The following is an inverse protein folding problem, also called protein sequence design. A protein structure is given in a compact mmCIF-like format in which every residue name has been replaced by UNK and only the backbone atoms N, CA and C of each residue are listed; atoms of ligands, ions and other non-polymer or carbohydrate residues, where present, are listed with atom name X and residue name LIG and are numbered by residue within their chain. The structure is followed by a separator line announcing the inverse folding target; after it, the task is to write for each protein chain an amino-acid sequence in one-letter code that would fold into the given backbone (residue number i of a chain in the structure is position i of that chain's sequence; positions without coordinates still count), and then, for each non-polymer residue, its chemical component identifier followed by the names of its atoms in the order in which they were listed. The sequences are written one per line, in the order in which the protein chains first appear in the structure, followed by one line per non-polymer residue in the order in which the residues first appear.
data_IF_886544819241
#
_entry.id   IF_886544819241
#
_cell.length_a   1.000
_cell.length_b   1.000
_cell.length_c   1.000
_cell.angle_alpha   90.00
_cell.angle_beta   90.00
_cell.angle_gamma   90.00
#
_symmetry.space_group_name_H-M   'P 1'
#
loop_
_entity.id
_entity.type
_entity.pdbx_description
1 polymer ?
#
# COMPACT_ATOMS: atom_id res chain seq x y z
N UNK A 1 -17.37 -19.67 -19.65
CA UNK A 1 -17.38 -18.19 -19.93
C UNK A 1 -17.19 -17.28 -18.88
N UNK A 2 -16.45 -16.30 -18.63
CA UNK A 2 -16.70 -15.58 -17.15
C UNK A 2 -16.59 -14.21 -17.53
N UNK A 3 -17.59 -13.71 -16.40
CA UNK A 3 -18.57 -12.94 -16.69
C UNK A 3 -17.64 -11.52 -15.77
N UNK A 4 -17.26 -11.96 -14.55
CA UNK A 4 -16.53 -11.24 -14.11
C UNK A 4 -15.03 -11.48 -13.31
N UNK A 5 -14.34 -10.29 -13.43
CA UNK A 5 -12.70 -10.72 -13.45
C UNK A 5 -12.38 -9.95 -11.98
N UNK A 6 -12.15 -10.02 -10.78
CA UNK A 6 -11.74 -9.59 -9.61
C UNK A 6 -10.50 -9.31 -9.49
N UNK A 7 -10.18 -8.32 -9.55
CA UNK A 7 -8.59 -8.29 -9.00
C UNK A 7 -8.37 -7.09 -7.60
N UNK A 8 -8.48 -8.21 -6.58
CA UNK A 8 -8.56 -7.86 -5.28
C UNK A 8 -7.11 -7.13 -4.46
N UNK A 9 -6.23 -7.27 -5.52
CA UNK A 9 -4.96 -6.84 -5.56
C UNK A 9 -4.67 -5.76 -6.58
N UNK A 10 -3.95 -4.94 -6.69
CA UNK A 10 -3.84 -4.07 -7.81
C UNK A 10 -2.75 -4.83 -8.23
N UNK A 11 -2.56 -5.27 -10.15
CA UNK A 11 -1.50 -5.76 -10.82
C UNK A 11 -0.27 -4.51 -10.96
N UNK A 12 0.58 -5.64 -10.80
CA UNK A 12 1.94 -4.31 -11.22
C UNK A 12 2.31 -3.83 -11.92
N UNK A 13 1.52 -3.72 -13.20
CA UNK A 13 1.52 -2.73 -14.65
C UNK A 13 0.40 -3.02 -15.33
N UNK A 14 0.04 -2.40 -16.16
CA UNK A 14 -0.77 -2.43 -17.48
C UNK A 14 -1.41 -3.42 -18.20
N UNK A 15 -0.26 -4.01 -18.53
CA UNK A 15 0.06 -5.48 -19.52
C UNK A 15 -0.15 -6.57 -18.24
N UNK A 16 -0.07 -6.68 -16.94
CA UNK A 16 -0.67 -7.58 -16.74
C UNK A 16 -2.17 -7.45 -16.92
N UNK A 17 -2.76 -6.42 -15.68
CA UNK A 17 -4.06 -6.05 -15.78
C UNK A 17 -4.77 -6.28 -17.12
N UNK A 18 -4.44 -5.66 -18.15
CA UNK A 18 -5.00 -5.94 -19.78
C UNK A 18 -5.20 -7.39 -19.66
N UNK A 19 -3.78 -8.39 -19.65
CA UNK A 19 -4.02 -9.73 -20.11
C UNK A 19 -5.06 -10.74 -19.11
N UNK A 20 -4.93 -10.10 -17.40
CA UNK A 20 -6.03 -11.08 -16.56
C UNK A 20 -7.49 -10.52 -17.06
N UNK A 21 -7.86 -9.14 -17.40
CA UNK A 21 -8.82 -8.65 -17.18
C UNK A 21 -9.77 -9.27 -18.84
N UNK A 22 -8.26 -9.55 -19.94
CA UNK A 22 -9.13 -9.87 -20.74
C UNK A 22 -9.74 -11.32 -21.15
N UNK A 23 -9.83 -12.03 -19.99
CA UNK A 23 -10.34 -13.22 -19.70
C UNK A 23 -11.90 -13.50 -19.94
N UNK A 24 -12.55 -12.03 -19.49
CA UNK A 24 -13.64 -12.04 -19.04
C UNK A 24 -14.24 -11.42 -20.93
N UNK A 25 -15.68 -11.88 -21.18
CA UNK A 25 -16.29 -11.90 -22.01
C UNK A 25 -15.86 -11.99 -23.60
N UNK A 26 -14.96 -13.18 -23.31
CA UNK A 26 -14.51 -13.81 -24.50
C UNK A 26 -15.63 -14.18 -25.65
N UNK A 27 -16.61 -14.73 -25.06
CA UNK A 27 -17.42 -14.58 -26.05
C UNK A 27 -18.47 -13.81 -26.71
N UNK A 28 -17.92 -12.30 -26.46
CA UNK A 28 -18.57 -11.08 -26.77
C UNK A 28 -20.02 -10.63 -26.33
N UNK A 29 -20.15 -11.70 -24.69
CA UNK A 29 -21.39 -11.05 -23.94
C UNK A 29 -20.66 -9.79 -23.12
N UNK A 30 -21.50 -8.96 -22.54
CA UNK A 30 -20.70 -8.20 -21.60
C UNK A 30 -20.52 -8.81 -20.23
N UNK A 31 -19.17 -8.42 -19.96
CA UNK A 31 -18.36 -8.80 -18.96
C UNK A 31 -17.96 -7.71 -17.99
N UNK A 32 -17.90 -7.94 -16.42
CA UNK A 32 -17.06 -6.64 -15.94
C UNK A 32 -15.80 -6.92 -14.77
N UNK A 33 -14.86 -6.10 -15.21
CA UNK A 33 -13.44 -6.15 -14.78
C UNK A 33 -13.75 -5.25 -13.46
N UNK A 34 -13.36 -5.72 -12.42
CA UNK A 34 -13.38 -4.91 -11.14
C UNK A 34 -12.21 -4.87 -10.20
N UNK A 35 -11.36 -3.81 -10.27
CA UNK A 35 -9.83 -3.29 -9.38
C UNK A 35 -10.33 -2.67 -7.94
N UNK A 36 -9.75 -3.57 -7.27
CA UNK A 36 -9.75 -2.94 -5.87
C UNK A 36 -8.42 -2.58 -5.60
N UNK A 37 -8.49 -0.88 -5.02
CA UNK A 37 -7.21 -0.08 -5.15
C UNK A 37 -6.81 -0.35 -3.56
N UNK A 38 -5.27 -0.52 -2.97
CA UNK A 38 -5.17 -0.23 -2.05
C UNK A 38 -3.95 0.83 -1.99
N UNK A 39 -3.61 1.84 -1.11
CA UNK A 39 -2.12 1.97 -0.97
C UNK A 39 -0.84 1.48 -0.88
N UNK A 40 -1.70 0.52 -0.17
CA UNK A 40 -0.57 -1.27 0.23
C UNK A 40 -0.03 -1.74 -0.79
N UNK A 41 -0.51 -1.84 -1.72
CA UNK A 41 -0.53 -2.87 -2.84
C UNK A 41 0.33 -2.26 -3.69
N UNK A 42 0.93 -0.42 -3.61
CA UNK A 42 1.90 0.30 -4.37
C UNK A 42 3.19 -0.52 -3.30
N UNK A 43 2.89 -0.06 -2.09
CA UNK A 43 4.06 -0.47 -1.30
C UNK A 43 4.69 -1.61 -1.27
N UNK A 44 3.77 -2.72 -1.43
CA UNK A 44 4.32 -4.42 -1.61
C UNK A 44 4.91 -4.32 -2.99
N UNK A 45 3.92 -3.92 -4.15
CA UNK A 45 4.69 -3.90 -5.45
C UNK A 45 6.20 -3.41 -5.65
N UNK A 46 6.36 -2.26 -5.12
CA UNK A 46 7.77 -1.67 -5.39
C UNK A 46 8.43 -2.74 -3.86
N UNK A 47 8.64 -3.35 -3.27
CA UNK A 47 9.44 -3.95 -2.43
C UNK A 47 9.62 -5.19 -3.20
N UNK A 48 8.70 -5.76 -3.96
CA UNK A 48 8.41 -7.19 -5.01
C UNK A 48 9.55 -7.01 -6.00
N UNK A 49 9.36 -5.41 -6.76
CA UNK A 49 10.15 -5.17 -7.63
C UNK A 49 11.64 -4.49 -7.16
N UNK A 50 12.14 -4.42 -6.14
CA UNK A 50 13.43 -3.92 -5.33
C UNK A 50 13.98 -5.33 -5.44
N UNK A 51 13.31 -5.94 -4.65
CA UNK A 51 13.49 -7.40 -4.28
C UNK A 51 14.42 -8.31 -5.33
N UNK A 52 13.09 -8.53 -6.26
CA UNK A 52 13.51 -8.66 -7.82
C UNK A 52 14.81 -7.93 -8.50
N UNK A 53 14.94 -6.95 -8.47
CA UNK A 53 16.17 -6.18 -9.16
C UNK A 53 17.54 -6.77 -8.37
N UNK A 54 17.31 -6.84 -6.96
CA UNK A 54 18.58 -7.15 -6.21
C UNK A 54 18.81 -8.65 -6.68
N UNK A 55 18.26 -9.54 -6.08
CA UNK A 55 18.27 -10.79 -6.21
C UNK A 55 18.55 -11.72 -7.95
N UNK A 56 18.40 -10.87 -9.07
CA UNK A 56 18.68 -10.98 -10.47
C UNK A 56 20.29 -10.78 -10.98
N UNK A 57 20.94 -11.90 -10.44
CA UNK A 57 22.51 -11.96 -10.65
C UNK A 57 22.61 -12.04 -12.35
N UNK A 58 22.00 -12.18 -13.14
CA UNK A 58 22.18 -12.38 -14.39
C UNK A 58 22.26 -10.77 -15.07
N UNK A 59 22.19 -9.54 -14.41
CA UNK A 59 21.69 -8.36 -14.85
C UNK A 59 23.24 -7.96 -14.55
N UNK A 60 23.85 -7.07 -15.20
CA UNK A 60 25.08 -6.24 -14.91
C UNK A 60 24.28 -5.01 -13.81
N UNK A 61 25.05 -4.19 -12.99
CA UNK A 61 24.83 -3.07 -12.00
C UNK A 61 24.36 -1.91 -13.22
N UNK A 62 24.39 -1.71 -14.14
CA UNK A 62 23.71 -0.68 -14.89
C UNK A 62 22.73 -1.20 -15.59
N UNK A 63 22.75 -2.52 -15.84
CA UNK A 63 21.25 -3.16 -16.38
C UNK A 63 20.23 -3.45 -15.44
N UNK A 64 20.37 -3.77 -14.16
CA UNK A 64 20.18 -3.70 -13.01
C UNK A 64 18.98 -2.10 -12.56
N UNK A 65 20.11 -1.40 -12.92
CA UNK A 65 19.57 0.06 -12.57
C UNK A 65 18.32 0.52 -13.78
N UNK A 66 18.63 0.03 -15.07
CA UNK A 66 17.44 0.61 -15.79
C UNK A 66 16.27 -0.69 -15.99
N UNK A 67 16.77 -1.90 -15.43
CA UNK A 67 15.12 -2.53 -15.38
C UNK A 67 14.56 -1.75 -14.41
N UNK A 68 15.12 -1.22 -13.28
CA UNK A 68 14.67 -1.18 -11.56
C UNK A 68 13.65 0.28 -12.36
N UNK A 69 14.52 1.19 -12.84
CA UNK A 69 13.74 2.18 -13.28
C UNK A 69 12.60 2.10 -14.46
N UNK A 70 12.71 0.94 -15.32
CA UNK A 70 11.88 0.83 -15.94
C UNK A 70 10.51 0.11 -15.10
N UNK A 71 10.38 -0.92 -14.25
CA UNK A 71 9.52 -1.60 -13.73
C UNK A 71 8.75 -0.66 -12.49
N UNK A 72 9.30 0.22 -11.88
CA UNK A 72 9.23 1.31 -11.56
C UNK A 72 8.10 2.55 -11.92
N UNK A 73 8.57 2.38 -12.90
CA UNK A 73 7.88 3.63 -14.23
C UNK A 73 6.83 2.76 -14.49
N UNK A 74 6.49 1.62 -14.81
CA UNK A 74 5.18 0.83 -15.19
C UNK A 74 4.33 0.37 -13.84
N UNK A 75 5.00 0.76 -12.68
CA UNK A 75 3.86 0.64 -11.78
C UNK A 75 3.36 1.86 -11.24
N UNK A 76 4.21 2.99 -11.65
CA UNK A 76 3.22 4.11 -12.02
C UNK A 76 2.11 4.52 -12.54
N UNK A 77 2.27 4.04 -14.00
CA UNK A 77 1.41 3.80 -14.73
C UNK A 77 0.29 3.19 -14.42
N UNK A 78 0.48 2.06 -13.82
CA UNK A 78 -0.92 1.14 -13.16
C UNK A 78 -1.89 1.78 -12.21
N UNK A 79 -0.85 2.60 -10.86
CA UNK A 79 -0.76 3.25 -10.15
C UNK A 79 -2.21 4.77 -10.23
N UNK A 80 -1.59 5.37 -11.66
CA UNK A 80 -2.26 6.48 -11.76
C UNK A 80 -3.46 6.14 -12.55
N UNK A 81 -3.59 4.82 -13.76
CA UNK A 81 -4.17 3.89 -13.92
C UNK A 81 -5.90 3.83 -12.61
N UNK A 82 -5.17 2.92 -11.88
CA UNK A 82 -5.80 2.78 -10.77
C UNK A 82 -6.77 3.52 -9.61
N UNK A 83 -5.94 5.38 -9.61
CA UNK A 83 -7.13 5.94 -9.21
C UNK A 83 -7.36 7.44 -10.18
N UNK A 84 -7.24 6.91 -11.35
CA UNK A 84 -8.26 8.24 -12.36
C UNK A 84 -9.52 8.18 -11.94
N UNK A 85 -9.77 9.36 -11.76
CA UNK A 85 -11.51 9.74 -11.67
C UNK A 85 -12.12 10.77 -12.69
N UNK A 86 -10.98 10.98 -14.09
CA UNK A 86 -11.36 12.33 -14.52
C UNK A 86 -11.26 12.10 -16.09
N UNK A 87 -10.54 10.59 -16.60
CA UNK A 87 -10.02 10.79 -17.79
C UNK A 87 -10.18 8.82 -17.65
N UNK A 88 -11.11 8.47 -18.91
CA UNK A 88 -11.80 7.43 -19.37
C UNK A 88 -10.67 6.19 -19.39
N UNK A 89 -11.13 5.36 -18.31
CA UNK A 89 -9.92 4.42 -18.54
C UNK A 89 -9.37 3.43 -19.80
N UNK A 90 -10.91 3.20 -20.27
CA UNK A 90 -10.55 2.80 -21.96
C UNK A 90 -9.62 3.37 -22.66
N UNK A 91 -9.92 4.71 -22.48
CA UNK A 91 -8.61 5.40 -23.32
C UNK A 91 -7.22 5.92 -23.30
N UNK A 92 -7.26 5.56 -21.12
CA UNK A 92 -5.89 5.36 -20.68
C UNK A 92 -5.06 3.96 -21.35
N UNK A 93 -5.72 3.07 -21.35
CA UNK A 93 -5.17 1.96 -21.45
C UNK A 93 -4.75 1.86 -23.45
N UNK A 94 -5.80 1.57 -24.18
CA UNK A 94 -5.18 2.08 -26.06
C UNK A 94 -4.52 2.98 -25.88
N UNK A 95 -4.30 3.88 -24.92
CA UNK A 95 -3.06 4.90 -25.79
C UNK A 95 -1.94 4.45 -24.99
N UNK A 96 -1.70 3.82 -23.81
CA UNK A 96 -0.43 3.20 -23.40
C UNK A 96 0.08 1.65 -24.00
N UNK A 97 -1.15 1.34 -24.79
CA UNK A 97 -0.57 0.25 -25.90
C UNK A 97 -0.49 1.11 -27.77
N UNK A 98 -0.26 2.04 -27.82
CA UNK A 98 -0.14 3.17 -28.84
C UNK A 98 -1.55 3.45 -29.48
N UNK A 99 -2.49 3.07 -28.89
CA UNK A 99 -3.66 2.66 -29.97
C UNK A 99 -4.72 4.10 -29.91
N UNK A 100 -5.11 4.74 -30.95
CA UNK A 100 -6.18 5.80 -30.83
C UNK A 100 -7.56 5.27 -29.72
N UNK A 101 -7.87 6.70 -29.35
CA UNK A 101 -9.05 5.96 -28.18
C UNK A 101 -9.75 7.09 -28.12
N UNK A 102 -11.66 7.00 -28.12
CA UNK A 102 -12.24 7.65 -28.45
C UNK A 102 -11.92 8.54 -26.83
N UNK A 103 -12.70 9.89 -26.26
CA UNK A 103 -12.16 10.39 -25.12
C UNK A 103 -13.35 10.02 -24.23
N UNK A 104 -14.50 9.58 -24.30
CA UNK A 104 -15.47 8.44 -23.45
C UNK A 104 -16.11 7.47 -23.84
N UNK A 105 -15.79 6.09 -23.26
CA UNK A 105 -16.16 4.77 -23.91
C UNK A 105 -17.65 4.75 -23.34
N UNK A 106 -17.93 5.05 -22.49
CA UNK A 106 -19.05 4.87 -22.03
C UNK A 106 -19.64 3.13 -21.91
N UNK A 107 -18.07 2.94 -20.96
CA UNK A 107 -18.40 1.36 -20.33
C UNK A 107 -17.17 1.14 -19.15
N UNK A 108 -17.00 2.46 -18.25
CA UNK A 108 -15.79 2.13 -17.44
C UNK A 108 -16.74 3.65 -16.17
N UNK A 109 -15.83 2.96 -15.51
CA UNK A 109 -16.36 3.67 -13.85
C UNK A 109 -16.68 5.34 -14.26
N UNK A 110 -15.12 5.57 -14.86
CA UNK A 110 -15.19 7.18 -15.26
C UNK A 110 -16.00 8.03 -16.58
N UNK A 111 -16.58 6.91 -17.29
CA UNK A 111 -17.86 7.52 -18.08
C UNK A 111 -18.91 7.47 -17.60
N UNK A 112 -19.53 6.00 -16.75
CA UNK A 112 -20.67 5.76 -16.36
C UNK A 112 -21.47 6.64 -15.18
N UNK A 113 -20.58 7.69 -14.54
CA UNK A 113 -20.87 8.54 -13.55
C UNK A 113 -21.35 7.75 -12.51
N UNK A 114 -20.75 6.20 -12.34
CA UNK A 114 -20.93 5.63 -10.95
C UNK A 114 -20.93 6.88 -9.82
N UNK A 115 -20.71 8.01 -9.32
CA UNK A 115 -20.37 8.81 -8.48
C UNK A 115 -22.29 9.08 -8.30
N UNK A 116 -23.27 8.93 -8.94
CA UNK A 116 -24.75 9.03 -8.85
C UNK A 116 -24.75 7.79 -8.20
N UNK A 117 -24.62 6.77 -8.76
CA UNK A 117 -25.18 5.36 -7.63
C UNK A 117 -25.01 5.09 -6.33
N UNK A 118 -25.52 4.94 -5.20
CA UNK A 118 -26.00 4.52 -3.99
C UNK A 118 -24.97 4.23 -3.18
N UNK A 119 -23.63 3.70 -3.96
CA UNK A 119 -22.93 2.97 -3.76
C UNK A 119 -22.15 4.07 -2.35
N UNK A 120 -22.18 4.93 -2.20
CA UNK A 120 -21.20 5.53 -0.88
C UNK A 120 -22.23 4.49 -0.04
N UNK A 121 -23.25 4.08 0.57
CA UNK A 121 -23.49 4.05 1.45
C UNK A 121 -22.96 2.15 1.93
N UNK A 122 -22.41 1.37 0.93
CA UNK A 122 -21.60 0.27 0.70
C UNK A 122 -20.15 0.54 1.41
N UNK A 123 -19.82 1.50 0.80
CA UNK A 123 -18.43 1.50 1.06
C UNK A 123 -18.60 2.84 2.33
N UNK A 124 -19.26 2.31 3.46
CA UNK A 124 -18.55 3.27 4.99
C UNK A 124 -17.14 3.36 4.16
N UNK A 125 -16.21 4.69 4.03
CA UNK A 125 -14.91 4.72 3.93
C UNK A 125 -14.58 4.02 5.24
N UNK A 126 -13.94 3.09 5.43
CA UNK A 126 -12.91 3.01 6.62
C UNK A 126 -12.73 3.86 6.90
N UNK A 127 -13.09 4.14 7.98
CA UNK A 127 -13.32 5.42 8.82
C UNK A 127 -12.00 5.74 8.59
N UNK A 128 -11.43 7.08 8.04
CA UNK A 128 -10.63 8.21 7.98
C UNK A 128 -10.46 8.49 9.45
N UNK A 129 -9.81 7.50 10.37
CA UNK A 129 -9.73 7.76 11.63
C UNK A 129 -10.12 9.20 11.44
N UNK A 130 -11.00 9.87 12.21
CA UNK A 130 -10.75 11.33 12.23
C UNK A 130 -9.75 11.48 12.74
N UNK A 131 -8.87 12.33 12.06
CA UNK A 131 -8.08 13.15 12.53
C UNK A 131 -8.56 14.35 13.77
N UNK A 132 -8.64 13.01 15.17
CA UNK A 132 -8.42 14.11 15.87
C UNK A 132 -7.29 15.02 16.13
N UNK A 133 -7.61 15.95 15.91
CA UNK A 133 -6.12 16.73 16.08
C UNK A 133 -5.55 16.54 17.25
N UNK A 134 -4.99 15.89 17.08
CA UNK A 134 -3.96 15.07 18.41
C UNK A 134 -3.04 16.54 18.21
N UNK A 135 -3.03 16.83 19.33
CA UNK A 135 -1.50 17.84 19.87
C UNK A 135 -0.53 17.49 19.15
N UNK A 136 0.10 18.03 18.61
CA UNK A 136 1.67 17.75 17.73
C UNK A 136 2.56 16.77 18.56
N UNK A 137 2.69 15.24 18.85
CA UNK A 137 3.03 15.11 19.65
C UNK A 137 4.61 14.60 19.43
N UNK A 138 5.25 15.26 20.17
CA UNK A 138 6.79 15.68 19.84
C UNK A 138 7.70 14.45 20.46
N UNK A 139 8.19 13.87 18.58
CA UNK A 139 8.90 12.36 18.71
C UNK A 139 10.04 12.88 20.02
N UNK A 140 10.30 12.07 21.11
CA UNK A 140 11.39 11.68 21.81
C UNK A 140 12.36 11.07 21.08
N UNK A 141 13.85 12.20 20.63
CA UNK A 141 14.83 11.19 19.75
C UNK A 141 15.21 10.09 20.10
N UNK A 142 15.72 10.30 21.29
CA UNK A 142 16.81 8.78 21.80
C UNK A 142 15.47 7.98 22.11
N UNK A 143 14.34 7.73 22.34
CA UNK A 143 13.49 6.71 22.43
C UNK A 143 13.51 5.90 20.65
N UNK A 144 13.03 7.46 19.89
CA UNK A 144 13.25 6.82 18.82
C UNK A 144 13.68 6.39 18.36
N UNK A 145 15.13 6.57 18.06
CA UNK A 145 16.57 5.44 17.73
C UNK A 145 16.42 4.38 18.40
N UNK A 146 16.05 4.16 19.93
CA UNK A 146 15.96 2.88 20.19
C UNK A 146 14.94 1.95 20.14
N UNK A 147 13.84 2.67 19.35
CA UNK A 147 12.77 1.63 18.58
C UNK A 147 13.07 1.49 17.44
N UNK A 148 14.07 2.28 16.78
CA UNK A 148 14.69 1.92 15.52
C UNK A 148 15.25 0.67 15.47
N UNK A 149 16.25 0.35 16.72
CA UNK A 149 17.18 -0.70 16.57
C UNK A 149 16.68 -1.87 17.28
N UNK A 150 15.67 -1.84 17.93
CA UNK A 150 14.90 -3.07 18.42
C UNK A 150 14.17 -3.76 17.37
N UNK A 151 13.34 -2.78 16.22
CA UNK A 151 12.47 -3.23 15.00
C UNK A 151 13.45 -4.07 14.41
N UNK A 152 14.73 -3.00 14.13
CA UNK A 152 15.93 -3.63 12.82
C UNK A 152 16.01 -4.93 13.29
N UNK A 153 16.08 -5.10 14.64
CA UNK A 153 17.25 -6.54 15.07
C UNK A 153 15.40 -7.66 15.02
N UNK A 154 14.94 -7.64 15.28
CA UNK A 154 13.17 -8.14 14.76
C UNK A 154 12.84 -8.57 13.56
N UNK A 155 13.20 -7.49 12.65
CA UNK A 155 13.27 -7.87 11.18
C UNK A 155 14.18 -8.43 10.84
N UNK A 156 15.66 -8.61 10.96
CA UNK A 156 17.01 -9.22 10.71
C UNK A 156 16.40 -10.35 11.00
N UNK A 157 16.18 -10.88 12.40
CA UNK A 157 15.80 -12.25 13.01
C UNK A 157 14.22 -13.15 12.38
N UNK A 158 13.11 -12.14 11.13
CA UNK A 158 11.74 -12.43 10.73
C UNK A 158 12.64 -12.63 9.53
N UNK A 159 13.54 -12.16 8.40
CA UNK A 159 13.70 -11.91 7.70
C UNK A 159 12.81 -11.40 6.68
N UNK A 160 12.54 -10.64 7.00
CA UNK A 160 11.15 -9.26 6.83
C UNK A 160 12.25 -8.16 6.69
N UNK A 161 11.24 -6.94 5.72
CA UNK A 161 11.79 -5.39 5.75
C UNK A 161 11.52 -4.71 7.50
N UNK A 162 12.15 -3.96 7.52
CA UNK A 162 12.10 -3.24 9.12
C UNK A 162 10.46 -2.71 8.97
N UNK A 163 9.99 -2.19 8.06
CA UNK A 163 8.64 -1.51 7.67
C UNK A 163 7.63 -2.19 7.79
N UNK A 164 7.71 -3.76 7.48
CA UNK A 164 6.54 -4.76 7.94
C UNK A 164 6.64 -4.95 9.34
N UNK A 165 7.45 -4.80 10.22
CA UNK A 165 6.92 -4.75 11.84
C UNK A 165 6.91 -3.22 11.74
N UNK A 166 7.01 -2.23 12.04
CA UNK A 166 6.36 -0.77 12.00
C UNK A 166 7.27 0.20 11.15
N UNK A 167 6.53 1.35 10.76
CA UNK A 167 6.68 2.14 10.03
C UNK A 167 7.56 3.14 10.74
N UNK A 168 8.52 4.34 10.22
CA UNK A 168 9.05 5.39 10.95
C UNK A 168 7.83 5.88 11.50
N UNK A 169 6.73 6.39 10.98
CA UNK A 169 5.54 7.59 11.42
C UNK A 169 4.95 7.01 12.68
N UNK A 170 4.72 5.53 12.79
CA UNK A 170 4.53 4.53 13.52
C UNK A 170 5.39 4.53 15.28
N UNK A 171 6.41 4.68 14.80
CA UNK A 171 7.58 4.60 15.60
C UNK A 171 8.06 5.93 16.18
N UNK A 172 7.44 7.24 15.30
CA UNK A 172 7.63 8.69 15.89
C UNK A 172 6.40 8.79 17.04
N UNK A 173 5.25 8.17 16.69
CA UNK A 173 4.08 8.16 17.69
C UNK A 173 4.51 7.01 18.80
N UNK A 174 4.97 6.09 19.08
CA UNK A 174 5.09 5.78 20.02
C UNK A 174 5.86 6.32 20.71
N UNK A 175 6.95 7.05 20.59
CA UNK A 175 8.79 7.99 20.51
C UNK A 175 7.96 9.21 21.65
N UNK A 176 6.93 9.49 20.73
CA UNK A 176 6.35 10.67 21.65
C UNK A 176 4.96 10.26 22.70
N UNK A 177 4.06 9.27 22.44
CA UNK A 177 3.34 8.89 23.15
C UNK A 177 3.64 8.35 24.35
N UNK A 178 4.88 7.44 23.89
CA UNK A 178 5.04 6.51 25.66
C UNK A 178 4.21 5.55 25.85
N UNK A 179 3.45 4.86 25.01
CA UNK A 179 2.10 3.75 25.65
C UNK A 179 2.78 2.87 26.59
N UNK A 180 2.00 2.67 27.68
CA UNK A 180 2.12 2.02 28.40
C UNK A 180 1.68 0.84 28.57
N UNK A 181 0.06 0.77 28.03
CA UNK A 181 -0.84 -0.22 27.91
C UNK A 181 -0.80 -0.96 26.60
N UNK A 182 -1.43 -1.77 26.45
CA UNK A 182 -1.98 -2.60 25.39
C UNK A 182 -2.87 -1.48 24.50
N UNK A 183 -3.94 -1.28 25.36
CA UNK A 183 -5.22 -0.05 24.55
C UNK A 183 -4.41 0.96 24.44
N UNK A 184 -3.70 1.66 24.64
CA UNK A 184 -2.60 2.69 24.29
C UNK A 184 -1.71 2.57 22.88
N UNK A 185 -1.44 1.24 22.87
CA UNK A 185 -0.13 0.96 22.24
C UNK A 185 -1.79 0.77 20.97
N UNK A 186 -2.40 -0.03 20.98
CA UNK A 186 -3.60 -0.21 20.27
C UNK A 186 -4.08 1.26 18.98
N UNK A 187 -4.10 2.36 19.98
CA UNK A 187 -4.33 4.25 19.90
C UNK A 187 -3.15 4.53 18.81
N UNK A 188 -1.95 3.85 18.32
CA UNK A 188 -1.20 4.37 17.55
C UNK A 188 -1.52 3.60 16.32
N UNK A 189 -1.35 5.16 14.94
CA UNK A 189 -1.56 4.68 13.71
C UNK A 189 -0.65 3.53 13.32
N UNK A 190 -1.03 2.95 12.53
CA UNK A 190 -0.50 1.69 11.82
C UNK A 190 -0.11 0.51 13.14
N UNK A 191 -1.02 0.45 14.30
CA UNK A 191 -1.19 -0.50 15.08
C UNK A 191 -2.46 -1.44 15.07
N UNK A 192 -2.44 -2.79 14.43
CA UNK A 192 -3.55 -3.52 14.57
C UNK A 192 -3.28 -4.42 15.58
N UNK A 193 -4.76 -5.44 15.85
CA UNK A 193 -4.62 -6.44 16.86
C UNK A 193 -3.68 -7.54 16.41
N UNK A 194 -3.26 -8.01 15.03
CA UNK A 194 -2.04 -8.88 14.75
C UNK A 194 -0.79 -7.98 14.86
N UNK A 195 -0.27 -6.86 15.52
CA UNK A 195 0.75 -6.67 15.48
C UNK A 195 1.10 -6.19 16.95
N UNK A 196 -0.12 -5.91 17.33
CA UNK A 196 -0.32 -6.23 19.15
C UNK A 196 0.60 -7.69 19.30
N UNK A 197 -0.71 -8.30 19.02
CA UNK A 197 0.04 -9.82 19.48
C UNK A 197 1.34 -10.21 18.94
N UNK A 198 1.79 -10.03 18.00
CA UNK A 198 3.24 -10.18 17.27
C UNK A 198 4.69 -9.45 18.40
N UNK A 199 4.15 -7.74 18.26
CA UNK A 199 5.35 -7.09 18.66
C UNK A 199 4.73 -6.51 20.14
N UNK A 200 3.95 -6.45 20.31
CA UNK A 200 3.22 -5.17 21.59
C UNK A 200 4.21 -5.33 23.24
N UNK A 201 4.06 -6.50 23.46
CA UNK A 201 4.42 -7.18 24.77
C UNK A 201 6.00 -6.63 24.49
N UNK A 202 7.05 -6.63 23.42
CA UNK A 202 8.52 -6.04 23.50
C UNK A 202 8.32 -4.84 23.23
N UNK A 203 7.84 -4.09 22.46
CA UNK A 203 7.68 -2.81 22.48
C UNK A 203 7.25 -2.45 23.81
N UNK A 204 6.49 -2.45 24.22
CA UNK A 204 5.80 -2.18 25.72
C UNK A 204 7.44 -2.25 26.79
N UNK A 205 7.96 -3.03 26.54
CA UNK A 205 8.63 -3.67 27.58
C UNK A 205 10.35 -2.51 27.17
N UNK A 206 10.15 -2.33 26.33
CA UNK A 206 11.14 -1.29 25.66
C UNK A 206 11.03 0.09 26.26
N UNK A 207 9.85 0.47 26.03
CA UNK A 207 9.40 1.83 26.13
C UNK A 207 9.54 2.07 27.99
N UNK A 208 8.77 1.31 28.36
CA UNK A 208 8.88 0.98 29.90
C UNK A 208 10.40 1.16 30.86
N UNK A 209 10.99 -0.12 30.08
CA UNK A 209 12.90 0.87 30.23
C UNK A 209 13.33 1.83 30.35
N UNK A 210 12.83 2.27 29.35
CA UNK A 210 13.10 3.60 28.95
C UNK A 210 12.54 4.87 30.16
N UNK A 211 11.36 4.82 30.17
CA UNK A 211 11.04 5.70 30.63
C UNK A 211 11.65 5.98 32.95
N UNK A 212 11.63 3.85 33.15
CA UNK A 212 12.13 3.59 34.02
C UNK A 212 13.68 4.61 34.42
N UNK A 213 14.58 4.35 32.86
CA UNK A 213 15.96 4.43 33.09
C UNK A 213 15.93 6.27 33.42
N UNK A 214 14.78 6.87 32.76
CA UNK A 214 14.68 8.38 33.10
C UNK A 214 13.87 8.99 33.91
N UNK A 215 13.61 8.25 34.91
CA UNK A 215 12.54 8.92 35.89
C UNK A 215 11.45 9.91 35.65
N UNK A 216 11.13 9.57 34.29
CA UNK A 216 10.06 10.37 33.95
C UNK A 216 8.82 9.66 33.83
#
# INVERSE_FOLDING_TARGET
NVRFVIHYHMPRNIEQYYQEAGRAGRDGEKAECILLYSGSDVSLNKFMINKGSEENESLTPEERKAFLKEELEKLRIMTFYSTSKTVCLRKRMLNYFGEYAPQHCNNCSVCEDYANDDYSEIIKPIRKTESYTKEEVIPDKELFEHLKVLRKNIAMRQSVPAYVVFSDATLREMSGTKPRTEKEFLSINGIGDNKLKRYGSIFLAEIQKYIDKKGV
#
